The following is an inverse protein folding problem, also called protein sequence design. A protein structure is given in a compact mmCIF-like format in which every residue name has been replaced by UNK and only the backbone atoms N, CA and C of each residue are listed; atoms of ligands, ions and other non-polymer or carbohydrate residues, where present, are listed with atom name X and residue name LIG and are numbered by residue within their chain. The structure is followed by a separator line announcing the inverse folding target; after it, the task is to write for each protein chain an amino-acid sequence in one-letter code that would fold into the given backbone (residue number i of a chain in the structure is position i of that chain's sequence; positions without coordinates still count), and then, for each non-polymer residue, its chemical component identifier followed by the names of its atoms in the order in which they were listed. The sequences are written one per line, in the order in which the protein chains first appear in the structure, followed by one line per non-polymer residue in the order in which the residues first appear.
data_IF_117599082055
#
_entry.id   IF_117599082055
#
_cell.length_a   1.000
_cell.length_b   1.000
_cell.length_c   1.000
_cell.angle_alpha   90.00
_cell.angle_beta   90.00
_cell.angle_gamma   90.00
#
_symmetry.space_group_name_H-M   'P 1'
#
loop_
_entity.id
_entity.type
_entity.pdbx_description
1 polymer ?
#
# COMPACT_ATOMS: atom_id res chain seq x y z
N UNK A 1 -11.06 7.00 -8.11
CA UNK A 1 -10.52 6.32 -8.59
C UNK A 1 -11.05 4.49 -7.83
N UNK A 2 -10.33 3.53 -8.86
CA UNK A 2 -11.01 1.89 -8.03
C UNK A 2 -10.09 2.01 -6.59
N UNK A 3 -10.30 1.40 -5.64
CA UNK A 3 -10.05 1.21 -4.35
C UNK A 3 -9.04 0.42 -4.14
N UNK A 4 -7.72 0.49 -3.74
CA UNK A 4 -6.50 -0.46 -3.49
C UNK A 4 -7.27 -1.59 -2.47
N UNK A 5 -6.81 -3.26 -3.03
CA UNK A 5 -7.74 -4.03 -2.17
C UNK A 5 -6.28 -5.45 -2.02
N UNK A 6 -6.68 -6.52 -1.65
CA UNK A 6 -5.43 -7.21 -1.03
C UNK A 6 -5.08 -7.37 -2.26
N UNK A 7 -5.55 -7.72 -3.32
CA UNK A 7 -4.84 -8.37 -4.95
C UNK A 7 -4.38 -7.23 -5.47
N UNK A 8 -4.19 -6.25 -5.45
CA UNK A 8 -3.58 -5.64 -6.10
C UNK A 8 -2.08 -5.62 -5.88
N UNK A 9 -1.06 -5.00 -6.93
CA UNK A 9 0.21 -5.12 -6.74
C UNK A 9 0.89 -4.02 -5.86
N UNK A 10 1.54 -4.42 -5.06
CA UNK A 10 2.73 -3.52 -4.06
C UNK A 10 3.33 -2.78 -5.19
N UNK A 11 4.15 -2.74 -5.89
CA UNK A 11 4.71 -1.73 -6.79
C UNK A 11 3.99 -0.91 -7.83
N UNK A 12 3.06 -1.41 -8.24
CA UNK A 12 2.00 -0.97 -9.35
C UNK A 12 1.37 0.25 -8.51
N UNK A 13 0.56 -0.14 -7.31
CA UNK A 13 -0.09 0.52 -6.00
C UNK A 13 1.02 1.63 -5.51
N UNK A 14 1.93 1.56 -5.56
CA UNK A 14 3.51 2.40 -4.71
C UNK A 14 3.90 3.61 -6.32
N UNK A 15 3.63 3.24 -7.36
CA UNK A 15 4.16 3.89 -8.59
C UNK A 15 3.03 4.52 -8.80
N UNK A 16 1.86 4.14 -8.54
CA UNK A 16 0.62 5.10 -8.85
C UNK A 16 0.31 6.10 -7.94
N UNK A 17 0.89 5.72 -6.37
CA UNK A 17 0.60 6.64 -4.94
C UNK A 17 1.75 6.67 -4.12
N UNK A 18 2.77 7.24 -4.61
CA UNK A 18 4.26 7.28 -3.84
C UNK A 18 3.95 7.77 -2.17
N UNK A 19 2.96 8.57 -1.85
CA UNK A 19 2.78 8.68 -0.93
C UNK A 19 2.40 7.93 0.42
N UNK A 20 2.02 6.32 -0.66
CA UNK A 20 1.56 5.22 0.78
C UNK A 20 2.83 4.55 1.13
N UNK A 21 3.84 4.75 0.97
CA UNK A 21 5.57 4.23 0.97
C UNK A 21 5.37 4.59 2.66
N UNK A 22 5.19 5.57 2.80
CA UNK A 22 5.23 5.60 3.95
C UNK A 22 4.38 4.83 5.04
N UNK A 23 3.06 4.54 4.56
CA UNK A 23 2.00 3.51 5.91
C UNK A 23 2.90 2.21 4.99
N UNK A 24 3.02 1.66 4.22
CA UNK A 24 3.66 0.51 4.18
C UNK A 24 5.12 0.06 5.05
N UNK A 25 5.99 1.37 5.22
CA UNK A 25 6.97 1.75 6.07
C UNK A 25 6.47 1.23 7.66
N UNK A 26 5.38 2.14 8.19
CA UNK A 26 4.69 1.83 9.52
C UNK A 26 4.29 1.21 9.75
N UNK A 27 4.21 0.29 8.48
CA UNK A 27 3.53 -1.81 9.17
C UNK A 27 4.57 -2.68 9.42
N UNK A 28 5.61 -1.81 8.88
CA UNK A 28 6.63 -2.70 8.87
C UNK A 28 7.41 -3.33 7.65
N UNK A 29 7.02 -2.85 6.73
CA UNK A 29 7.43 -3.44 5.42
C UNK A 29 7.87 -2.21 4.20
N UNK A 30 9.11 -1.78 5.27
CA UNK A 30 10.18 -1.40 4.60
C UNK A 30 10.76 -1.39 3.64
N UNK A 31 11.05 -2.87 3.54
CA UNK A 31 12.00 -3.75 2.55
C UNK A 31 11.37 -3.38 1.16
N UNK A 32 10.22 -2.62 0.76
CA UNK A 32 9.42 -2.68 -0.25
C UNK A 32 9.74 -2.46 -1.59
N UNK A 33 11.40 -2.14 -1.18
CA UNK A 33 11.72 -1.66 -3.04
C UNK A 33 13.22 -3.22 -3.26
N UNK A 34 12.47 -4.59 -2.29
CA UNK A 34 13.25 -5.45 -2.41
C UNK A 34 12.62 -6.79 -3.46
N UNK A 35 13.42 -7.44 -4.43
CA UNK A 35 12.89 -8.17 -5.24
C UNK A 35 11.86 -8.79 -5.59
N UNK A 36 11.63 -9.35 -4.17
CA UNK A 36 10.43 -10.36 -3.64
C UNK A 36 8.99 -9.38 -3.86
N UNK A 37 9.15 -8.48 -3.72
CA UNK A 37 7.79 -7.50 -3.40
C UNK A 37 7.43 -6.66 -4.79
N UNK A 38 8.53 -6.93 -5.72
CA UNK A 38 7.63 -6.68 -7.44
C UNK A 38 7.09 -7.77 -7.64
N UNK A 39 6.81 -8.99 -7.32
CA UNK A 39 5.70 -9.85 -7.36
C UNK A 39 5.14 -10.63 -6.86
N UNK A 40 4.63 -9.59 -5.42
CA UNK A 40 3.95 -9.84 -4.66
C UNK A 40 2.27 -8.64 -4.60
N UNK A 41 1.33 -9.61 -4.32
CA UNK A 41 -0.29 -8.69 -3.80
C UNK A 41 0.51 -8.09 -2.40
N UNK A 42 -0.64 -6.96 -2.30
CA UNK A 42 -0.61 -6.26 -0.45
C UNK A 42 -0.45 -6.96 0.29
N UNK A 43 -2.15 -8.33 0.46
CA UNK A 43 -1.99 -9.22 0.62
C UNK A 43 -1.12 -10.14 1.15
N UNK A 44 -0.35 -10.53 0.07
CA UNK A 44 0.82 -11.59 0.37
C UNK A 44 2.29 -11.09 0.70
N UNK A 45 2.14 -9.81 1.01
CA UNK A 45 3.31 -9.00 1.41
C UNK A 45 2.58 -8.98 3.43
N UNK A 46 2.02 -8.64 2.95
CA UNK A 46 1.24 -8.78 4.95
C UNK A 46 1.25 -9.87 5.31
N UNK A 47 0.68 -10.62 5.17
CA UNK A 47 0.70 -12.66 5.23
C UNK A 47 2.26 -12.78 5.15
N UNK A 48 2.59 -12.96 4.89
CA UNK A 48 4.34 -13.21 4.63
C UNK A 48 5.12 -12.39 6.25
N UNK A 49 4.69 -11.42 6.42
CA UNK A 49 5.39 -10.48 7.68
C UNK A 49 4.40 -10.75 8.71
N UNK A 50 2.74 -11.51 8.69
CA UNK A 50 2.10 -11.32 10.13
C UNK A 50 1.03 -9.99 10.42
N UNK A 51 1.47 -9.25 9.19
CA UNK A 51 0.85 -7.40 9.44
C UNK A 51 -1.32 -7.81 9.12
N UNK A 52 -2.11 -7.14 10.15
CA UNK A 52 -3.48 -7.41 9.22
C UNK A 52 -3.49 -6.48 8.10
N UNK A 53 -3.80 -7.44 6.87
CA UNK A 53 -4.35 -6.90 6.05
C UNK A 53 -5.79 -5.84 5.61
N UNK A 54 -6.14 -6.15 6.42
CA UNK A 54 -7.36 -5.03 6.38
C UNK A 54 -7.12 -3.67 6.81
N UNK A 55 -6.24 -3.59 8.21
CA UNK A 55 -5.73 -2.51 8.25
C UNK A 55 -5.47 -1.95 7.51
N UNK A 56 -4.17 -2.43 7.24
CA UNK A 56 -3.01 -1.55 5.81
C UNK A 56 -4.21 -1.21 4.99
N UNK A 57 -5.08 -1.98 4.06
CA UNK A 57 -5.64 -1.38 3.09
C UNK A 57 -6.67 -0.68 3.40
N UNK A 58 -7.16 -0.37 4.49
CA UNK A 58 -8.10 0.97 5.41
C UNK A 58 -7.49 2.23 5.40
N UNK A 59 -5.74 2.38 6.40
CA UNK A 59 -4.78 3.48 6.20
C UNK A 59 -4.16 3.40 4.61
N UNK A 60 -4.32 2.86 4.14
CA UNK A 60 -3.73 2.85 2.26
C UNK A 60 -5.05 3.47 1.63
N UNK A 61 -5.68 3.05 1.40
CA UNK A 61 -6.87 4.21 1.02
C UNK A 61 -7.49 5.62 1.39
N UNK A 62 -7.17 5.71 2.65
CA UNK A 62 -7.57 6.55 3.61
C UNK A 62 -6.49 7.81 3.20
N UNK A 63 -5.16 7.35 3.30
CA UNK A 63 -4.28 8.12 2.73
C UNK A 63 -4.10 8.87 1.38
N UNK A 64 -4.73 7.82 0.19
CA UNK A 64 -5.18 8.05 -1.03
C UNK A 64 -6.55 9.46 -0.86
N UNK A 65 -7.14 9.12 -0.78
CA UNK A 65 -8.15 10.08 -0.58
C UNK A 65 -7.98 11.11 0.23
N UNK A 66 -6.99 11.63 1.00
CA UNK A 66 -7.18 12.14 2.02
C UNK A 66 -6.00 13.32 1.31
N UNK A 67 -5.32 12.58 0.24
CA UNK A 67 -3.87 13.07 -1.25
C UNK A 67 -5.18 13.91 -2.32
N UNK A 68 -6.22 13.20 -2.82
CA UNK A 68 -6.94 13.23 -3.42
C UNK A 68 -8.19 14.59 -3.27
N UNK A 69 -8.50 14.66 -2.02
CA UNK A 69 -8.95 15.65 -1.70
C UNK A 69 -8.43 17.36 -1.32
N UNK A 70 -7.04 17.04 -0.94
CA UNK A 70 -5.99 17.79 -0.78
C UNK A 70 -5.47 18.48 -2.49
N UNK A 71 -5.49 17.66 -3.23
CA UNK A 71 -5.09 18.68 -5.00
C UNK A 71 -6.29 18.88 -5.46
N UNK A 72 -7.71 19.51 -5.03
CA UNK A 72 -8.86 20.02 -5.25
C UNK A 72 -8.66 21.40 -4.82
N UNK A 73 -8.12 21.78 -4.16
CA UNK A 73 -8.14 22.87 -3.19
C UNK A 73 -7.33 24.24 -3.35
#
# INVERSE_FOLDING_TARGET
MEKVTADSSIIETVQMHPEIVNIFMQYGLGCIGCMAANFETIGQGAAAHGIDVDALIADINDCIAEVEGEEKK
#
